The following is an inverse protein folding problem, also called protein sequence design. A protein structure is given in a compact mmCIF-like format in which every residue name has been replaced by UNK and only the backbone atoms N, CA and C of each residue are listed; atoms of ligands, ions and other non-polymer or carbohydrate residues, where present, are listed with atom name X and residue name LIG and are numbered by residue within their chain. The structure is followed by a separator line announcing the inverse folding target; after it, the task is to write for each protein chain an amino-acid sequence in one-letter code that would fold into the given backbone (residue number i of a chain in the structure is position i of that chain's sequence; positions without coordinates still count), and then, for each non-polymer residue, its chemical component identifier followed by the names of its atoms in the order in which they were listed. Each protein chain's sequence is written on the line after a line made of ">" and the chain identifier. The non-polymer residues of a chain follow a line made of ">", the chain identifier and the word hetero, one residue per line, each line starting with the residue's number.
data_IF_421090343245
#
_entry.id   IF_421090343245
#
_cell.length_a   1.000
_cell.length_b   1.000
_cell.length_c   1.000
_cell.angle_alpha   90.00
_cell.angle_beta   90.00
_cell.angle_gamma   90.00
#
_symmetry.space_group_name_H-M   'P 1'
#
loop_
_entity.id
_entity.type
_entity.pdbx_description
1 polymer ?
#
# COMPACT_ATOMS: atom_id res chain seq x y z
N UNK A 1 -51.44 32.33 -45.72
CA UNK A 1 -52.00 33.67 -46.02
C UNK A 1 -51.54 34.66 -44.44
N UNK A 2 -50.61 35.33 -44.66
CA UNK A 2 -50.32 36.38 -43.29
C UNK A 2 -49.52 35.78 -42.41
N UNK A 3 -48.13 36.33 -42.34
CA UNK A 3 -47.37 36.52 -40.97
C UNK A 3 -47.43 37.73 -40.19
N UNK A 4 -46.94 38.00 -39.84
CA UNK A 4 -45.52 37.93 -38.50
C UNK A 4 -45.38 38.73 -36.81
N UNK A 5 -44.83 37.78 -36.20
CA UNK A 5 -43.66 38.26 -35.23
C UNK A 5 -44.46 38.74 -34.02
N UNK A 6 -43.37 38.45 -33.00
CA UNK A 6 -43.00 38.76 -31.50
C UNK A 6 -42.22 38.08 -31.01
N UNK A 7 -40.89 38.50 -31.20
CA UNK A 7 -40.39 39.32 -30.09
C UNK A 7 -40.10 38.69 -28.55
N UNK A 8 -38.72 38.00 -28.20
CA UNK A 8 -38.47 37.57 -27.15
C UNK A 8 -38.46 38.56 -26.00
N UNK A 9 -38.83 38.59 -24.96
CA UNK A 9 -38.41 39.51 -23.55
C UNK A 9 -36.91 38.43 -22.54
N UNK A 10 -35.84 38.59 -23.19
CA UNK A 10 -34.83 38.22 -22.10
C UNK A 10 -35.47 38.15 -20.66
N UNK A 11 -36.17 37.36 -20.09
CA UNK A 11 -36.60 37.41 -18.47
C UNK A 11 -36.36 36.10 -17.69
N UNK A 12 -35.64 34.75 -18.61
CA UNK A 12 -35.22 33.40 -18.10
C UNK A 12 -33.62 33.33 -18.06
N UNK A 13 -33.02 34.57 -17.79
CA UNK A 13 -31.78 35.34 -17.45
C UNK A 13 -31.09 34.78 -16.07
N UNK A 14 -32.20 34.67 -15.16
CA UNK A 14 -31.94 35.22 -13.57
C UNK A 14 -32.12 34.33 -12.25
N UNK A 15 -32.98 33.62 -13.17
CA UNK A 15 -33.29 32.64 -11.73
C UNK A 15 -33.64 30.96 -11.58
N UNK A 16 -32.09 30.33 -11.85
CA UNK A 16 -31.52 29.26 -11.10
C UNK A 16 -30.05 29.34 -10.59
N UNK A 17 -29.74 30.98 -11.16
CA UNK A 17 -28.05 31.31 -10.39
C UNK A 17 -27.81 30.79 -8.46
N UNK A 18 -28.83 30.02 -8.13
CA UNK A 18 -29.24 29.76 -6.85
C UNK A 18 -29.18 28.29 -6.27
N UNK A 19 -28.86 27.60 -6.78
CA UNK A 19 -28.46 26.00 -6.35
C UNK A 19 -27.11 25.78 -5.76
N UNK A 20 -27.33 26.84 -4.74
CA UNK A 20 -26.33 26.57 -3.70
C UNK A 20 -25.19 25.02 -3.68
N UNK A 21 -24.13 26.05 -4.09
CA UNK A 21 -22.83 24.92 -3.83
C UNK A 21 -22.85 24.13 -2.84
N UNK A 22 -23.38 22.95 -2.66
CA UNK A 22 -23.14 22.15 -1.58
C UNK A 22 -21.87 22.06 -1.38
N UNK A 23 -20.76 23.23 -0.78
CA UNK A 23 -19.66 22.93 0.05
C UNK A 23 -19.43 21.86 1.10
N UNK A 24 -19.20 20.73 -0.01
CA UNK A 24 -18.86 19.58 0.98
C UNK A 24 -17.56 20.03 1.66
N UNK A 25 -18.18 20.28 3.11
CA UNK A 25 -17.24 20.55 3.72
C UNK A 25 -16.68 18.81 4.06
N UNK A 26 -16.06 18.42 2.85
CA UNK A 26 -15.32 17.20 3.43
C UNK A 26 -14.42 17.54 4.58
N UNK A 27 -15.00 17.39 5.74
CA UNK A 27 -14.29 17.01 7.25
C UNK A 27 -13.13 15.91 6.90
N UNK A 28 -12.43 15.97 6.16
CA UNK A 28 -10.99 15.87 6.52
C UNK A 28 -10.41 16.57 7.72
N UNK A 29 -11.08 15.26 8.91
CA UNK A 29 -9.49 15.57 9.68
C UNK A 29 -8.61 15.40 9.30
N UNK A 30 -7.89 16.26 9.09
CA UNK A 30 -6.45 15.90 9.00
C UNK A 30 -5.88 14.88 10.19
N UNK A 31 -5.71 13.37 9.93
CA UNK A 31 -5.08 12.67 10.68
C UNK A 31 -3.83 13.15 11.05
N UNK A 32 -3.72 13.07 12.59
CA UNK A 32 -2.65 13.79 12.96
C UNK A 32 -1.05 13.79 11.81
N UNK A 33 -0.87 15.23 11.46
CA UNK A 33 -0.28 15.87 10.71
C UNK A 33 1.48 15.52 11.03
N UNK A 34 1.62 14.99 12.49
CA UNK A 34 2.55 14.91 12.59
C UNK A 34 3.50 13.29 12.34
N UNK A 35 5.23 13.26 12.60
CA UNK A 35 5.43 12.31 11.68
C UNK A 35 5.18 11.06 12.89
N UNK A 36 4.78 9.33 12.05
CA UNK A 36 4.65 8.63 13.35
C UNK A 36 6.25 8.02 13.76
N UNK A 37 6.26 8.53 15.45
CA UNK A 37 7.72 8.47 16.22
C UNK A 37 7.53 7.05 16.75
N UNK A 38 8.47 6.08 17.06
CA UNK A 38 8.20 5.01 18.38
C UNK A 38 8.01 5.20 19.45
N UNK A 39 8.20 6.67 19.92
CA UNK A 39 7.41 7.21 21.23
C UNK A 39 6.08 7.08 21.05
N UNK A 40 5.08 7.70 20.39
CA UNK A 40 3.77 7.75 19.84
C UNK A 40 3.24 6.22 19.30
N UNK A 41 3.74 5.54 18.88
CA UNK A 41 3.51 4.13 18.77
C UNK A 41 3.35 3.11 19.95
N UNK A 42 4.45 3.72 21.31
CA UNK A 42 4.55 2.99 22.39
C UNK A 42 3.34 3.49 23.56
N UNK A 43 2.95 5.10 22.72
CA UNK A 43 1.93 5.33 23.68
C UNK A 43 0.64 4.73 23.39
N UNK A 44 0.16 4.49 21.94
CA UNK A 44 -0.90 3.67 21.10
C UNK A 44 -0.64 2.01 21.80
N UNK A 45 0.47 1.36 22.23
CA UNK A 45 0.19 0.15 22.48
C UNK A 45 -0.33 -0.11 23.51
N UNK A 46 -0.68 0.94 24.38
CA UNK A 46 -1.09 0.60 26.20
C UNK A 46 -2.38 1.32 25.84
N UNK A 47 -2.98 2.18 24.96
CA UNK A 47 -3.99 2.93 25.13
C UNK A 47 -5.49 1.94 24.60
N UNK A 48 -5.76 0.91 25.80
CA UNK A 48 -6.94 0.41 25.61
C UNK A 48 -7.90 0.61 24.57
N UNK A 49 -8.34 2.15 24.52
CA UNK A 49 -9.28 2.54 23.81
C UNK A 49 -8.68 2.81 22.24
N UNK A 50 -7.91 2.46 21.89
CA UNK A 50 -7.33 2.57 20.47
C UNK A 50 -7.91 1.45 19.95
N UNK A 51 -8.29 0.06 20.29
CA UNK A 51 -8.51 -0.85 19.90
C UNK A 51 -10.20 -0.53 19.32
N UNK A 52 -10.92 0.11 19.81
CA UNK A 52 -12.32 0.46 19.67
C UNK A 52 -12.34 1.64 18.21
N UNK A 53 -11.24 2.12 17.98
CA UNK A 53 -11.44 3.08 16.85
C UNK A 53 -10.26 2.75 15.45
N UNK A 54 -11.11 2.89 14.61
CA UNK A 54 -10.31 2.96 13.44
C UNK A 54 -9.16 3.96 13.32
N UNK A 55 -8.13 3.22 12.56
CA UNK A 55 -6.88 4.35 12.95
C UNK A 55 -6.75 5.60 12.00
N UNK A 56 -5.93 6.14 12.65
CA UNK A 56 -6.28 7.73 11.98
C UNK A 56 -4.49 8.77 12.00
N UNK A 57 -4.30 8.90 10.29
CA UNK A 57 -4.86 8.38 9.36
C UNK A 57 -4.77 7.15 9.11
N UNK A 58 -5.92 6.77 8.24
CA UNK A 58 -6.48 5.57 7.88
C UNK A 58 -5.09 4.86 7.01
N UNK A 59 -4.69 3.66 7.54
CA UNK A 59 -3.71 2.71 7.18
C UNK A 59 -4.07 1.35 6.53
N UNK A 60 -3.94 0.32 5.62
CA UNK A 60 -4.12 -0.89 4.92
C UNK A 60 -2.89 -1.24 4.89
N UNK A 61 -3.30 -2.93 5.72
CA UNK A 61 -1.90 -3.97 5.80
C UNK A 61 -2.77 -4.82 4.01
N UNK A 62 -0.98 -4.45 3.37
CA UNK A 62 -1.28 -5.52 2.18
C UNK A 62 -0.18 -6.37 2.85
N UNK A 63 -0.60 -7.32 1.66
CA UNK A 63 0.58 -8.46 1.81
C UNK A 63 0.96 -9.26 0.31
N UNK A 64 2.32 -9.19 0.04
CA UNK A 64 3.16 -10.01 -1.14
C UNK A 64 3.61 -11.74 -0.75
N UNK A 65 2.93 -12.35 -1.33
CA UNK A 65 3.39 -13.85 -0.91
C UNK A 65 4.37 -14.29 -2.03
N UNK A 66 4.69 -15.20 -2.38
CA UNK A 66 5.16 -16.25 -3.36
C UNK A 66 4.13 -17.24 -3.49
N UNK A 67 2.70 -17.08 -3.00
CA UNK A 67 1.65 -17.83 -3.31
C UNK A 67 1.60 -18.63 -4.58
N UNK A 68 1.09 -20.18 -4.76
CA UNK A 68 0.90 -20.46 -6.01
C UNK A 68 -0.87 -19.96 -6.67
N UNK A 69 -0.49 -19.16 -7.77
CA UNK A 69 -1.61 -18.43 -8.47
C UNK A 69 -2.61 -19.43 -9.13
N UNK A 70 -2.18 -20.77 -9.31
CA UNK A 70 -2.99 -21.88 -9.49
C UNK A 70 -4.82 -21.94 -8.48
N UNK A 71 -4.54 -21.54 -7.82
CA UNK A 71 -5.09 -22.02 -6.21
C UNK A 71 -6.40 -20.88 -6.28
N UNK A 72 -7.27 -20.91 -7.00
CA UNK A 72 -8.66 -20.01 -7.22
C UNK A 72 -9.79 -19.92 -6.56
N UNK A 73 -10.55 -21.38 -6.73
CA UNK A 73 -11.72 -21.68 -6.57
C UNK A 73 -11.88 -23.07 -5.98
N UNK A 74 -12.99 -23.45 -5.01
CA UNK A 74 -12.93 -24.73 -4.82
C UNK A 74 -13.95 -25.60 -5.39
N UNK A 75 -14.27 -24.67 -7.04
CA UNK A 75 -15.16 -26.11 -8.03
C UNK A 75 -13.87 -26.22 -8.91
N UNK A 76 -12.63 -25.74 -8.97
CA UNK A 76 -11.63 -26.14 -9.76
C UNK A 76 -10.82 -26.96 -9.21
N UNK A 77 -11.17 -28.47 -9.36
CA UNK A 77 -10.81 -29.34 -8.14
C UNK A 77 -9.11 -29.76 -8.17
N UNK A 78 -8.47 -29.80 -9.60
CA UNK A 78 -6.94 -29.85 -9.77
C UNK A 78 -5.91 -28.82 -9.64
N UNK A 79 -6.66 -27.50 -9.79
CA UNK A 79 -6.06 -26.52 -9.01
C UNK A 79 -6.23 -26.09 -7.86
N UNK A 80 -7.25 -26.35 -7.12
CA UNK A 80 -7.60 -25.81 -5.65
C UNK A 80 -6.30 -25.79 -4.42
N UNK A 81 -5.92 -26.92 -4.69
CA UNK A 81 -4.96 -27.41 -3.90
C UNK A 81 -3.38 -27.56 -5.00
N UNK A 82 -3.51 -26.61 -5.28
CA UNK A 82 -1.99 -26.23 -5.90
C UNK A 82 -0.86 -25.39 -4.72
N UNK A 83 -0.15 -26.21 -4.74
CA UNK A 83 0.52 -25.60 -3.71
C UNK A 83 2.32 -25.33 -3.53
N UNK A 84 2.24 -24.93 -5.16
CA UNK A 84 3.96 -24.70 -5.67
C UNK A 84 4.15 -23.07 -5.16
N UNK A 85 4.23 -22.56 -3.59
CA UNK A 85 4.38 -21.65 -2.84
C UNK A 85 5.74 -21.29 -3.32
N UNK A 86 6.36 -21.00 -3.99
CA UNK A 86 7.92 -20.56 -4.39
C UNK A 86 8.02 -20.01 -5.27
N UNK A 87 9.33 -19.39 -5.58
CA UNK A 87 9.74 -18.94 -6.69
C UNK A 87 8.79 -17.79 -8.12
N UNK A 88 7.42 -17.37 -7.14
CA UNK A 88 6.38 -16.60 -7.46
C UNK A 88 6.83 -14.92 -7.56
N UNK A 89 7.47 -14.49 -8.05
CA UNK A 89 7.71 -12.76 -8.07
C UNK A 89 7.01 -11.98 -8.57
N UNK A 90 6.96 -10.61 -8.54
CA UNK A 90 5.98 -10.01 -8.94
C UNK A 90 6.74 -9.68 -10.74
N UNK A 91 7.60 -9.63 -10.76
CA UNK A 91 8.49 -9.15 -11.98
C UNK A 91 9.92 -9.54 -11.92
N UNK A 92 10.85 -9.64 -12.78
CA UNK A 92 12.18 -9.78 -12.78
C UNK A 92 12.86 -8.51 -13.87
N UNK A 93 13.58 -8.33 -13.22
CA UNK A 93 14.62 -7.32 -13.70
C UNK A 93 15.94 -7.24 -13.89
N UNK A 94 16.28 -6.48 -14.67
CA UNK A 94 18.20 -6.37 -15.45
C UNK A 94 18.75 -5.14 -14.44
N UNK A 95 18.92 -5.29 -13.57
CA UNK A 95 19.73 -3.58 -12.66
C UNK A 95 21.33 -3.76 -12.80
N UNK A 96 22.17 -3.16 -13.65
CA UNK A 96 23.50 -3.18 -13.27
C UNK A 96 23.90 -4.75 -13.94
N UNK A 97 23.63 -5.07 -14.67
CA UNK A 97 23.87 -6.66 -15.11
C UNK A 97 23.51 -7.53 -13.81
N UNK A 98 22.53 -7.04 -13.13
CA UNK A 98 22.42 -8.20 -12.41
C UNK A 98 20.74 -8.16 -12.52
N UNK A 99 20.49 -9.65 -12.18
CA UNK A 99 18.97 -9.93 -12.27
C UNK A 99 18.23 -9.92 -10.88
N UNK A 100 17.35 -8.71 -10.60
CA UNK A 100 16.87 -8.86 -9.51
C UNK A 100 14.98 -9.51 -9.49
N UNK A 101 14.86 -10.12 -8.63
CA UNK A 101 13.12 -11.10 -8.49
C UNK A 101 12.58 -9.80 -7.51
N UNK A 102 11.17 -9.01 -8.15
CA UNK A 102 10.66 -8.22 -7.14
C UNK A 102 9.66 -8.98 -6.50
N UNK A 103 10.00 -8.71 -5.13
CA UNK A 103 8.95 -9.35 -4.05
C UNK A 103 8.05 -8.62 -3.69
N UNK A 104 7.92 -7.23 -3.89
CA UNK A 104 6.98 -5.96 -3.14
C UNK A 104 7.36 -5.41 -4.21
N UNK A 105 6.19 -4.61 -4.67
CA UNK A 105 6.35 -3.10 -5.04
C UNK A 105 5.06 -2.42 -4.52
N UNK A 106 5.25 -1.44 -4.16
CA UNK A 106 4.02 -0.35 -3.52
C UNK A 106 4.37 0.60 -3.44
N UNK A 107 3.29 1.50 -3.92
CA UNK A 107 3.01 3.34 -3.73
C UNK A 107 2.57 4.02 -2.87
N UNK A 108 3.35 5.34 -2.30
CA UNK A 108 3.29 5.78 -0.97
C UNK A 108 3.67 5.70 0.26
N UNK A 109 3.24 6.18 1.36
CA UNK A 109 4.01 5.96 2.94
C UNK A 109 3.43 4.95 3.12
N UNK A 110 4.34 4.39 3.91
CA UNK A 110 4.23 2.83 4.58
C UNK A 110 5.56 2.54 5.31
N UNK A 111 5.25 1.23 5.75
CA UNK A 111 6.36 0.60 6.66
C UNK A 111 6.06 -1.01 6.13
N UNK A 112 7.65 -1.67 6.49
CA UNK A 112 7.77 -3.50 6.04
C UNK A 112 7.77 -3.48 7.34
N UNK A 113 6.38 -3.89 7.68
CA UNK A 113 6.35 -4.59 9.55
C UNK A 113 7.05 -6.30 9.62
N UNK A 114 6.79 -6.74 8.56
CA UNK A 114 7.56 -8.42 8.24
C UNK A 114 7.82 -8.82 7.00
N UNK A 115 8.89 -9.62 7.19
CA UNK A 115 9.26 -10.33 6.23
C UNK A 115 9.55 -11.75 6.80
N UNK A 116 9.39 -13.24 5.98
CA UNK A 116 9.93 -14.07 6.10
C UNK A 116 9.98 -15.46 5.37
N UNK A 117 10.73 -15.51 5.31
CA UNK A 117 11.47 -17.11 4.18
C UNK A 117 11.57 -18.37 5.08
N UNK A 118 10.84 -19.39 4.32
CA UNK A 118 11.71 -20.57 4.83
C UNK A 118 13.11 -20.82 4.26
N UNK A 119 13.20 -20.60 3.40
CA UNK A 119 14.64 -20.82 2.25
C UNK A 119 15.34 -19.73 1.78
N UNK A 120 15.88 -18.54 2.96
CA UNK A 120 16.05 -17.21 2.23
C UNK A 120 17.86 -17.26 1.46
N UNK A 121 17.59 -16.77 0.07
CA UNK A 121 18.67 -16.83 -0.16
C UNK A 121 18.86 -15.73 -1.29
N UNK A 122 20.83 -15.66 -1.21
CA UNK A 122 20.66 -14.53 -2.23
C UNK A 122 20.88 -12.90 -1.12
N UNK A 123 21.03 -11.91 -1.88
CA UNK A 123 20.73 -10.22 -1.20
C UNK A 123 19.77 -10.00 -1.06
N UNK A 124 19.01 -9.25 -0.46
CA UNK A 124 17.70 -8.80 0.11
C UNK A 124 17.86 -6.94 0.02
N UNK A 125 17.53 -6.49 -1.17
CA UNK A 125 17.49 -5.24 -1.51
C UNK A 125 16.49 -4.39 -1.36
N UNK A 126 16.33 -3.08 -0.61
CA UNK A 126 15.42 -2.40 -0.79
C UNK A 126 15.36 -0.85 -1.26
N UNK A 127 14.74 -0.42 -2.21
CA UNK A 127 14.66 0.80 -2.71
C UNK A 127 13.27 1.67 -2.06
N UNK A 128 14.19 2.53 -2.10
CA UNK A 128 12.99 3.75 -1.24
C UNK A 128 12.82 4.93 -2.12
N UNK A 129 11.26 5.56 -2.63
CA UNK A 129 11.16 6.71 -3.52
C UNK A 129 11.72 6.80 -5.14
N UNK A 130 11.56 5.60 -5.42
CA UNK A 130 12.59 5.14 -6.60
C UNK A 130 13.85 5.53 -6.45
N UNK A 131 14.41 5.38 -5.53
CA UNK A 131 16.42 5.64 -5.74
C UNK A 131 17.19 4.77 -6.54
N UNK A 132 17.62 4.94 -6.88
CA UNK A 132 18.23 4.13 -8.34
C UNK A 132 19.44 3.54 -7.07
N UNK A 133 20.08 3.73 -5.92
CA UNK A 133 20.72 2.66 -4.89
C UNK A 133 19.45 2.61 -4.12
N UNK A 134 19.64 1.18 -3.71
CA UNK A 134 19.16 0.68 -2.34
C UNK A 134 19.60 1.06 -1.10
N UNK A 135 18.39 1.32 0.03
CA UNK A 135 19.12 1.75 1.19
C UNK A 135 19.40 0.85 2.07
N UNK A 136 19.19 -0.31 1.83
CA UNK A 136 19.49 -1.69 2.03
C UNK A 136 20.40 -2.29 1.01
N UNK A 137 21.20 -2.87 1.36
CA UNK A 137 21.82 -4.53 0.51
C UNK A 137 22.26 -5.35 2.09
N UNK A 138 21.32 -6.48 2.11
CA UNK A 138 22.46 -7.61 2.74
C UNK A 138 22.40 -8.89 2.33
N UNK A 139 22.98 -9.99 2.80
CA UNK A 139 22.48 -11.44 2.76
C UNK A 139 21.41 -11.73 3.42
N UNK A 140 20.68 -11.73 2.41
CA UNK A 140 18.75 -12.47 3.17
C UNK A 140 19.23 -13.20 4.28
N UNK A 141 19.89 -14.39 4.25
CA UNK A 141 20.13 -15.04 5.06
C UNK A 141 20.42 -15.06 6.60
N UNK A 142 21.45 -13.64 6.32
CA UNK A 142 21.80 -12.60 7.52
C UNK A 142 21.06 -11.79 8.21
N UNK A 143 20.29 -11.20 7.57
CA UNK A 143 19.28 -10.42 7.80
C UNK A 143 18.26 -10.92 8.80
N UNK A 144 17.92 -12.21 8.06
CA UNK A 144 16.30 -12.70 8.77
C UNK A 144 16.90 -13.35 10.06
N UNK A 145 18.04 -13.94 10.06
CA UNK A 145 19.09 -14.48 11.20
C UNK A 145 19.27 -13.47 12.25
N UNK A 146 19.29 -12.06 11.90
CA UNK A 146 19.65 -11.37 13.17
C UNK A 146 20.97 -10.63 12.82
N UNK A 147 21.82 -11.01 11.64
CA UNK A 147 22.87 -10.63 11.86
C UNK A 147 23.33 -9.58 10.71
N UNK A 148 22.75 -8.81 10.95
CA UNK A 148 22.87 -7.33 10.28
C UNK A 148 21.98 -5.91 10.74
N UNK A 149 21.65 -5.41 9.97
CA UNK A 149 20.53 -3.83 10.53
C UNK A 149 20.14 -4.00 11.11
N UNK A 150 18.95 -5.02 10.97
CA UNK A 150 17.87 -5.76 12.11
C UNK A 150 18.27 -7.08 13.05
N UNK A 151 18.26 -6.27 14.22
CA UNK A 151 19.06 -7.54 15.47
C UNK A 151 17.55 -8.01 16.66
N UNK A 152 18.27 -9.00 17.26
CA UNK A 152 17.45 -9.54 18.11
C UNK A 152 16.41 -8.41 18.75
N UNK A 153 15.55 -8.09 19.16
CA UNK A 153 14.00 -9.72 18.80
C UNK A 153 13.78 -8.94 17.84
N UNK A 154 13.89 -8.64 17.25
CA UNK A 154 12.89 -8.04 15.48
C UNK A 154 13.70 -9.33 14.76
N UNK A 155 14.95 -9.36 14.79
CA UNK A 155 14.97 -11.23 13.54
C UNK A 155 15.68 -12.06 14.63
N UNK A 156 15.55 -12.92 14.31
CA UNK A 156 15.81 -14.55 14.73
C UNK A 156 15.60 -15.60 13.85
N UNK A 157 16.26 -16.73 14.26
CA UNK A 157 15.59 -17.99 13.72
C UNK A 157 15.09 -19.07 15.15
#
# INVERSE_FOLDING_TARGET
>A
MIAPGAQLPAIVARLCAASMALVVAATGRAGADGPVTTAALVEEMIDRSAVARLPDPGYRCIQFSSYDRASIAPTEHDTWFANGDAGHFLRVEDRDGRTEHVMVDATGPGAVVRIWSANPEGTLRVYLDDAEAPVLEWPMADILAGKGPVAPPLAHV
#
